data_IF_890345239106
#
_entry.id   IF_890345239106
#
_cell.length_a   1.000
_cell.length_b   1.000
_cell.length_c   1.000
_cell.angle_alpha   90.00
_cell.angle_beta   90.00
_cell.angle_gamma   90.00
#
_symmetry.space_group_name_H-M   'P 1'
#
loop_
_entity.id
_entity.type
_entity.pdbx_description
1 polymer ?
#
# COMPACT_ATOMS: atom_id res chain seq x y z
N UNK A 1 2.97 7.26 -36.40
CA UNK A 1 3.81 8.60 -36.27
C UNK A 1 4.93 7.87 -35.18
N UNK A 2 6.19 7.76 -35.67
CA UNK A 2 7.07 7.69 -34.75
C UNK A 2 8.00 8.33 -34.30
N UNK A 3 7.85 8.99 -32.91
CA UNK A 3 8.51 9.89 -32.32
C UNK A 3 9.90 9.27 -31.63
N UNK A 4 11.35 9.76 -31.90
CA UNK A 4 12.45 9.57 -31.31
C UNK A 4 12.41 10.28 -30.32
N UNK A 5 12.23 10.09 -29.19
CA UNK A 5 12.41 11.03 -27.48
C UNK A 5 14.43 10.58 -26.81
N UNK A 6 14.63 11.87 -26.93
CA UNK A 6 16.52 11.33 -26.65
C UNK A 6 16.43 11.45 -25.21
N UNK A 7 17.11 10.57 -24.50
CA UNK A 7 17.45 10.90 -22.59
C UNK A 7 18.56 11.70 -22.10
N UNK A 8 18.13 13.05 -21.58
CA UNK A 8 19.31 13.87 -21.20
C UNK A 8 20.69 13.57 -20.33
N UNK A 9 20.16 12.37 -19.68
CA UNK A 9 20.57 11.91 -19.07
C UNK A 9 20.86 10.33 -18.68
N UNK A 10 21.97 9.68 -18.16
CA UNK A 10 21.84 8.00 -18.15
C UNK A 10 22.18 7.56 -16.63
N UNK A 11 21.66 7.34 -15.94
CA UNK A 11 21.58 6.52 -14.71
C UNK A 11 22.40 4.97 -14.60
N UNK A 12 22.68 4.71 -13.54
CA UNK A 12 22.54 2.88 -13.47
C UNK A 12 22.76 2.85 -12.12
N UNK A 13 21.89 1.63 -12.35
CA UNK A 13 21.71 0.81 -10.31
C UNK A 13 21.91 -0.55 -10.66
N UNK A 14 21.98 -1.27 -9.30
CA UNK A 14 21.89 -2.69 -9.63
C UNK A 14 20.07 -2.95 -9.50
N UNK A 15 19.31 -2.37 -8.53
CA UNK A 15 18.25 -2.73 -8.15
C UNK A 15 17.10 -1.07 -8.56
N UNK A 16 16.48 -1.00 -9.43
CA UNK A 16 15.25 -0.05 -9.49
C UNK A 16 14.11 -0.24 -9.10
N UNK A 17 13.55 0.75 -8.34
CA UNK A 17 12.13 0.35 -7.96
C UNK A 17 11.36 1.65 -8.02
N UNK A 18 10.44 0.88 -8.34
CA UNK A 18 9.23 1.84 -9.22
C UNK A 18 7.96 2.16 -8.82
N UNK A 19 7.83 3.43 -7.87
CA UNK A 19 6.85 3.70 -6.49
C UNK A 19 7.52 3.78 -5.05
N UNK A 20 7.61 4.84 -4.33
CA UNK A 20 8.28 4.75 -3.17
C UNK A 20 6.78 5.11 -2.24
N UNK A 21 5.93 4.34 -2.16
CA UNK A 21 4.77 4.27 -1.84
C UNK A 21 4.91 3.19 -0.72
N UNK A 22 4.11 2.74 0.12
CA UNK A 22 4.16 2.01 1.37
C UNK A 22 5.54 0.15 1.17
N UNK A 23 5.17 -0.68 -0.25
CA UNK A 23 5.90 -1.13 -0.34
C UNK A 23 7.38 -0.99 -0.80
N UNK A 24 7.41 0.21 -1.82
CA UNK A 24 8.42 0.51 -2.54
C UNK A 24 9.83 1.44 -1.62
N UNK A 25 9.22 1.46 -0.34
CA UNK A 25 10.57 2.17 0.37
C UNK A 25 11.25 0.80 0.86
N UNK A 26 10.34 0.22 1.67
CA UNK A 26 11.19 -1.03 2.30
C UNK A 26 12.05 -1.70 0.88
N UNK A 27 11.33 -1.72 0.02
CA UNK A 27 12.05 -2.82 -0.86
C UNK A 27 13.23 -1.83 -1.38
N UNK A 28 13.53 -0.51 -1.58
CA UNK A 28 14.77 0.15 -1.56
C UNK A 28 15.59 0.15 -0.27
N UNK A 29 15.21 0.73 0.67
CA UNK A 29 15.86 0.08 1.71
C UNK A 29 16.94 -1.18 2.20
N UNK A 30 15.92 -2.54 1.79
CA UNK A 30 15.98 -3.60 2.03
C UNK A 30 17.05 -4.11 0.85
N UNK A 31 16.87 -3.81 -0.90
CA UNK A 31 18.02 -3.80 -1.69
C UNK A 31 19.92 -2.97 -1.00
N UNK A 32 19.35 -1.94 -0.86
CA UNK A 32 20.47 -1.27 -0.41
C UNK A 32 21.37 -1.84 0.97
N UNK A 33 20.42 -2.50 1.63
CA UNK A 33 20.96 -2.68 3.20
C UNK A 33 21.52 -4.51 2.38
N UNK A 34 21.13 -5.20 1.15
CA UNK A 34 21.91 -6.55 1.03
C UNK A 34 22.74 -6.35 -0.09
N UNK A 35 23.14 -4.51 -0.06
CA UNK A 35 24.64 -4.09 -0.76
C UNK A 35 24.02 -3.88 -2.10
N UNK A 36 22.89 -3.83 -2.84
CA UNK A 36 22.62 -3.27 -4.25
C UNK A 36 22.53 -1.85 -4.35
N UNK A 37 23.32 -1.18 -5.12
CA UNK A 37 22.92 0.36 -5.57
C UNK A 37 21.71 0.42 -5.80
N UNK A 38 21.42 1.13 -5.17
CA UNK A 38 19.48 1.24 -5.56
C UNK A 38 18.87 2.50 -6.04
N UNK A 39 18.16 2.83 -6.73
CA UNK A 39 17.30 4.26 -7.09
C UNK A 39 15.50 3.87 -7.20
N UNK A 40 15.39 4.74 -6.17
CA UNK A 40 13.80 4.76 -5.84
C UNK A 40 13.09 5.75 -6.48
N UNK A 41 12.41 5.59 -7.73
CA UNK A 41 11.38 6.36 -8.58
C UNK A 41 10.17 7.06 -8.03
N UNK A 42 9.82 8.25 -7.24
CA UNK A 42 8.31 8.06 -6.42
C UNK A 42 7.92 9.49 -7.40
N UNK A 43 6.49 9.48 -7.85
CA UNK A 43 5.43 10.58 -8.67
C UNK A 43 5.41 11.45 -8.09
N UNK A 44 5.03 11.55 -6.75
CA UNK A 44 4.68 12.45 -5.79
C UNK A 44 6.26 13.21 -5.12
N UNK A 45 6.09 14.16 -4.03
CA UNK A 45 7.14 14.78 -3.62
C UNK A 45 7.12 14.59 -2.22
N UNK A 46 6.82 12.94 -2.00
CA UNK A 46 6.91 12.14 -0.50
C UNK A 46 7.10 11.20 -0.50
N UNK A 47 7.52 10.37 -0.11
CA UNK A 47 7.42 9.20 -0.03
C UNK A 47 6.24 8.81 1.24
N UNK A 48 6.14 7.10 1.12
CA UNK A 48 5.09 7.01 1.79
C UNK A 48 3.45 6.00 1.04
N UNK A 49 3.76 6.88 -0.02
CA UNK A 49 2.17 6.34 -0.68
C UNK A 49 0.56 6.81 0.15
N UNK A 50 0.17 5.34 0.01
CA UNK A 50 -1.05 5.22 0.58
C UNK A 50 -1.30 5.90 2.28
N UNK A 51 0.30 5.73 2.78
CA UNK A 51 0.05 5.86 4.21
C UNK A 51 0.16 7.68 4.28
N UNK A 52 1.02 8.00 3.42
CA UNK A 52 1.53 9.73 3.60
C UNK A 52 0.38 10.74 2.58
N UNK A 53 0.24 10.04 1.27
CA UNK A 53 -0.63 11.05 0.36
C UNK A 53 -1.96 11.29 0.58
N UNK A 54 -2.55 9.56 0.63
CA UNK A 54 -3.83 9.28 1.01
C UNK A 54 -4.51 8.94 2.44
N UNK A 55 -3.35 9.87 3.10
CA UNK A 55 -3.57 9.80 4.70
C UNK A 55 -4.16 8.58 5.40
N UNK A 56 -4.16 7.11 4.96
CA UNK A 56 -4.40 5.74 5.34
C UNK A 56 -3.79 5.63 6.36
N UNK A 57 -2.92 6.53 7.36
CA UNK A 57 -2.05 6.40 8.14
C UNK A 57 -1.82 5.63 9.83
N UNK A 58 -2.88 3.97 8.79
CA UNK A 58 -2.52 2.93 10.32
C UNK A 58 -2.16 1.89 9.81
N UNK A 59 -0.97 1.54 9.36
CA UNK A 59 -0.52 0.59 8.69
C UNK A 59 -1.27 -1.14 8.86
N UNK A 60 -1.73 -1.05 10.31
CA UNK A 60 -2.51 -2.75 10.04
C UNK A 60 -1.55 -3.02 11.04
N UNK A 61 -1.31 -4.43 11.33
CA UNK A 61 -1.09 -5.60 12.22
C UNK A 61 0.71 -5.98 12.01
N UNK A 62 1.33 -5.13 13.24
CA UNK A 62 2.53 -5.82 13.57
C UNK A 62 2.76 -7.61 14.44
N UNK A 63 2.00 -7.47 15.05
CA UNK A 63 1.54 -8.23 15.98
C UNK A 63 0.32 -9.47 16.26
N UNK A 64 0.62 -10.62 15.91
CA UNK A 64 -0.68 -11.72 15.84
C UNK A 64 -0.36 -12.24 17.34
N UNK A 65 -1.68 -12.31 17.42
CA UNK A 65 -1.99 -13.52 19.15
C UNK A 65 -0.65 -13.38 20.48
N UNK A 66 -0.50 -12.02 20.39
CA UNK A 66 0.67 -10.87 21.19
C UNK A 66 1.91 -11.35 21.05
N UNK A 67 2.04 -11.71 19.72
CA UNK A 67 3.90 -11.83 19.19
C UNK A 67 3.85 -11.53 17.62
N UNK A 68 5.11 -10.77 17.96
CA UNK A 68 5.54 -9.72 16.48
C UNK A 68 5.69 -10.86 15.89
N UNK A 69 5.22 -10.34 14.55
CA UNK A 69 5.04 -11.12 13.24
C UNK A 69 5.96 -10.51 12.40
N UNK A 70 5.45 -9.11 12.02
CA UNK A 70 6.35 -8.40 11.13
C UNK A 70 7.65 -7.51 12.13
N UNK A 71 9.16 -7.54 11.29
CA UNK A 71 10.18 -6.96 11.97
C UNK A 71 10.67 -6.55 10.65
N UNK A 72 12.36 -5.76 11.13
CA UNK A 72 12.97 -5.11 9.98
C UNK A 72 12.81 -3.95 9.69
N UNK A 73 13.18 -3.36 8.81
CA UNK A 73 13.20 -1.64 8.33
C UNK A 73 11.86 -1.25 8.16
N UNK A 74 10.86 -2.15 7.82
CA UNK A 74 9.13 -1.44 8.54
C UNK A 74 9.22 -1.24 9.75
N UNK A 75 9.09 -2.38 10.83
CA UNK A 75 9.01 -1.94 12.13
C UNK A 75 10.00 -1.10 12.16
N UNK A 76 11.10 -0.58 12.02
CA UNK A 76 12.44 -0.06 12.52
C UNK A 76 11.46 1.67 12.17
N UNK A 77 10.85 1.58 10.81
CA UNK A 77 10.24 2.84 10.58
C UNK A 77 8.98 3.24 11.71
N UNK A 78 8.14 2.59 11.97
CA UNK A 78 7.12 2.89 13.23
C UNK A 78 8.18 2.86 14.32
N UNK A 79 8.83 2.47 14.64
CA UNK A 79 9.77 2.63 16.03
C UNK A 79 10.08 4.02 16.11
N UNK A 80 10.79 4.13 14.95
CA UNK A 80 11.68 5.73 14.87
C UNK A 80 10.20 7.27 15.25
N UNK A 81 9.17 6.48 14.32
CA UNK A 81 8.12 7.67 14.22
C UNK A 81 7.49 7.73 15.75
N UNK A 82 7.56 6.64 16.64
CA UNK A 82 6.73 6.32 18.00
C UNK A 82 8.03 7.40 19.08
N UNK A 83 9.17 6.93 18.60
CA UNK A 83 9.89 7.87 19.30
C UNK A 83 10.54 9.60 19.26
N UNK A 84 9.60 9.47 17.96
CA UNK A 84 10.23 11.34 17.60
C UNK A 84 8.28 11.95 18.04
N UNK A 85 7.64 11.18 19.09
CA UNK A 85 6.34 11.48 19.10
C UNK A 85 4.92 11.47 17.79
N UNK A 86 5.16 11.02 17.25
CA UNK A 86 4.56 10.79 15.62
C UNK A 86 3.95 9.72 16.43
N UNK A 87 3.88 8.69 17.07
CA UNK A 87 2.84 7.65 17.14
C UNK A 87 2.78 7.25 18.50
N UNK A 88 1.69 6.79 19.06
CA UNK A 88 1.35 5.85 20.38
C UNK A 88 1.66 4.43 20.05
N UNK A 89 2.51 3.87 20.91
CA UNK A 89 2.07 2.42 21.00
C UNK A 89 0.84 1.68 21.68
N UNK A 90 -0.14 0.67 21.18
CA UNK A 90 -1.19 0.01 21.22
C UNK A 90 -0.94 -0.99 22.54
N UNK A 91 -1.76 -1.24 23.41
CA UNK A 91 -1.89 -2.29 24.21
C UNK A 91 -1.92 -3.49 23.48
N UNK A 92 -0.77 -4.57 22.88
CA UNK A 92 -0.63 -5.44 22.63
C UNK A 92 -1.13 -6.72 23.15
N UNK A 93 -2.55 -7.36 22.84
CA UNK A 93 -3.12 -8.54 23.47
C UNK A 93 -2.51 -9.61 22.71
N UNK A 94 -3.23 -10.90 23.47
CA UNK A 94 -2.84 -11.99 23.07
C UNK A 94 -3.86 -12.53 22.21
N UNK A 95 -5.51 -12.09 22.48
CA UNK A 95 -6.41 -12.28 21.98
C UNK A 95 -7.06 -10.88 22.00
N UNK A 96 -7.11 -10.15 20.91
CA UNK A 96 -7.41 -8.60 20.70
C UNK A 96 -9.04 -9.28 20.03
N UNK A 97 -10.18 -8.49 20.91
CA UNK A 97 -11.25 -8.48 20.41
C UNK A 97 -11.34 -8.42 19.10
N UNK A 98 -10.62 -6.84 18.78
CA UNK A 98 -10.84 -6.40 17.12
C UNK A 98 -9.54 -5.88 17.33
N UNK A 99 -9.07 -6.31 15.69
CA UNK A 99 -8.01 -5.92 15.06
C UNK A 99 -7.25 -4.63 15.09
N UNK A 100 -8.37 -3.39 15.13
CA UNK A 100 -8.18 -1.97 14.78
C UNK A 100 -7.91 -1.32 16.42
N UNK A 101 -7.95 -2.27 17.13
CA UNK A 101 -7.31 -1.56 18.31
C UNK A 101 -6.20 -2.06 18.55
N UNK A 102 -5.29 -2.54 17.98
CA UNK A 102 -3.78 -2.91 17.87
C UNK A 102 -3.11 -2.12 16.50
N UNK A 103 -4.11 -1.26 16.16
CA UNK A 103 -3.32 -0.39 14.90
C UNK A 103 -2.46 0.88 15.73
N UNK A 104 -1.48 1.11 14.55
CA UNK A 104 -0.31 1.97 15.37
C UNK A 104 -1.42 3.43 14.27
N UNK A 105 -1.23 4.43 15.10
CA UNK A 105 -1.73 5.72 13.84
C UNK A 105 -0.83 6.63 13.81
N UNK A 106 -0.02 6.62 12.87
CA UNK A 106 0.98 7.37 12.51
C UNK A 106 0.73 8.66 12.13
N UNK A 107 1.64 10.02 12.63
CA UNK A 107 1.64 11.12 12.59
C UNK A 107 2.25 11.10 10.99
N UNK A 108 1.63 11.22 9.81
CA UNK A 108 2.44 11.46 8.42
C UNK A 108 3.54 12.49 8.22
N UNK A 109 3.40 13.62 8.74
CA UNK A 109 4.34 14.59 8.55
C UNK A 109 5.88 13.51 9.29
N UNK A 110 5.91 13.12 10.35
CA UNK A 110 6.91 12.30 11.32
C UNK A 110 7.26 11.04 10.44
N UNK A 111 6.61 10.77 9.70
CA UNK A 111 6.71 9.33 9.22
C UNK A 111 7.57 9.22 7.84
N UNK A 112 6.74 10.24 7.09
CA UNK A 112 7.44 11.10 5.96
C UNK A 112 9.11 11.19 6.14
N UNK A 113 9.02 11.84 7.15
CA UNK A 113 10.63 12.47 7.24
C UNK A 113 11.57 11.12 8.23
N UNK A 114 11.18 10.56 8.65
CA UNK A 114 11.53 9.03 9.10
C UNK A 114 11.78 8.15 7.98
N UNK A 115 11.07 8.19 6.94
CA UNK A 115 11.10 7.69 5.60
C UNK A 115 12.06 8.22 4.55
N UNK A 116 12.95 8.98 4.48
CA UNK A 116 13.43 10.31 3.81
C UNK A 116 14.86 9.79 4.49
N UNK A 117 14.66 10.05 5.41
CA UNK A 117 16.41 9.38 6.75
C UNK A 117 16.60 8.30 6.24
N UNK A 118 15.92 7.55 6.26
CA UNK A 118 16.04 6.18 5.73
C UNK A 118 17.01 5.69 4.89
N UNK A 119 15.80 6.54 3.85
CA UNK A 119 16.34 5.85 2.46
C UNK A 119 17.94 6.39 2.46
N UNK A 120 18.24 7.94 2.78
CA UNK A 120 19.52 8.08 3.06
C UNK A 120 20.60 7.51 3.49
N UNK A 121 20.15 7.10 5.14
CA UNK A 121 21.09 6.14 5.74
C UNK A 121 21.54 4.90 5.06
N UNK A 122 20.72 4.34 4.22
CA UNK A 122 20.52 3.28 3.89
C UNK A 122 21.19 3.43 2.00
N UNK A 123 21.63 4.14 1.48
CA UNK A 123 22.50 4.96 0.43
C UNK A 123 21.18 4.99 -0.85
N UNK A 124 20.15 4.79 -0.64
CA UNK A 124 19.39 4.63 -1.63
C UNK A 124 19.00 6.07 -2.55
N UNK A 125 19.28 6.19 -3.27
CA UNK A 125 19.17 7.61 -4.30
C UNK A 125 17.60 7.21 -4.39
N UNK A 126 16.87 8.40 -4.12
CA UNK A 126 15.63 8.90 -4.37
C UNK A 126 15.12 9.92 -5.52
N UNK A 127 14.67 9.56 -6.37
CA UNK A 127 13.97 10.79 -6.82
C UNK A 127 12.30 11.21 -7.00
N UNK A 128 11.93 11.62 -6.68
CA UNK A 128 10.78 12.55 -6.45
C UNK A 128 10.15 13.41 -7.93
N UNK A 129 8.77 13.41 -8.29
CA UNK A 129 8.20 13.87 -9.29
C UNK A 129 8.98 13.30 -10.59
N UNK A 130 8.78 11.81 -10.69
CA UNK A 130 9.24 11.40 -11.69
C UNK A 130 8.80 9.72 -12.21
N UNK A 131 8.34 9.80 -13.10
CA UNK A 131 7.43 8.64 -13.22
C UNK A 131 7.92 7.65 -14.72
N UNK A 132 7.71 6.61 -14.26
CA UNK A 132 8.31 5.43 -15.59
C UNK A 132 7.38 5.69 -16.91
N UNK A 133 7.99 5.68 -17.83
CA UNK A 133 7.16 6.02 -19.33
C UNK A 133 7.46 5.00 -20.23
N UNK A 134 8.99 4.40 -19.95
CA UNK A 134 8.61 2.81 -20.48
C UNK A 134 9.92 1.92 -20.25
N UNK A 135 9.91 0.83 -20.45
CA UNK A 135 10.87 -0.45 -20.31
C UNK A 135 11.32 -1.06 -21.01
N UNK A 136 12.83 -1.49 -21.65
CA UNK A 136 13.03 -1.84 -22.60
C UNK A 136 14.01 -3.06 -22.09
N UNK A 137 13.57 -4.58 -22.14
CA UNK A 137 14.89 -5.91 -21.58
C UNK A 137 15.63 -5.83 -23.08
N UNK A 138 16.98 -5.93 -22.07
CA UNK A 138 17.74 -6.30 -23.44
C UNK A 138 19.09 -7.07 -22.65
N UNK A 139 18.70 -8.33 -22.90
CA UNK A 139 19.87 -9.19 -22.41
C UNK A 139 19.80 -8.94 -20.92
N UNK A 140 20.92 -8.64 -20.38
CA UNK A 140 21.08 -9.16 -19.12
C UNK A 140 20.29 -7.61 -18.40
N UNK A 141 20.11 -6.57 -19.04
CA UNK A 141 19.97 -5.05 -18.53
C UNK A 141 18.31 -4.69 -18.68
N UNK A 142 17.35 -4.08 -17.64
CA UNK A 142 16.48 -3.41 -17.77
C UNK A 142 16.80 -1.88 -18.95
N UNK A 143 16.31 -1.20 -19.76
CA UNK A 143 16.76 -0.15 -19.71
C UNK A 143 15.45 0.55 -19.47
N UNK A 144 15.27 1.34 -18.57
CA UNK A 144 14.11 2.11 -17.94
C UNK A 144 14.25 3.25 -18.68
N UNK A 145 13.23 4.20 -19.04
CA UNK A 145 12.84 5.63 -19.54
C UNK A 145 12.36 6.02 -18.35
N UNK A 146 12.63 7.37 -17.83
CA UNK A 146 11.58 8.27 -16.63
C UNK A 146 11.24 9.66 -17.26
N UNK A 147 10.32 9.94 -16.77
CA UNK A 147 9.76 11.38 -17.38
C UNK A 147 10.01 12.04 -16.19
N UNK A 148 10.24 13.21 -15.86
CA UNK A 148 11.00 14.08 -14.60
C UNK A 148 10.23 15.10 -15.02
N UNK A 149 10.63 16.70 -14.19
CA UNK A 149 11.08 17.86 -14.25
C UNK A 149 11.20 18.52 -15.21
N UNK A 150 12.52 17.99 -15.81
CA UNK A 150 13.41 18.45 -16.73
C UNK A 150 13.58 17.57 -17.96
N UNK A 151 12.84 16.96 -18.43
CA UNK A 151 12.63 15.94 -19.45
C UNK A 151 13.11 14.39 -19.15
N UNK A 152 13.44 14.02 -19.79
CA UNK A 152 13.36 12.30 -19.89
C UNK A 152 14.65 11.88 -19.39
N UNK A 153 15.25 10.87 -18.81
CA UNK A 153 16.66 10.43 -18.50
C UNK A 153 16.30 8.67 -18.23
N UNK A 154 17.54 8.15 -18.72
CA UNK A 154 17.36 6.61 -19.01
C UNK A 154 18.24 6.21 -17.69
N UNK A 155 17.70 4.84 -17.14
CA UNK A 155 17.96 4.24 -15.84
C UNK A 155 18.37 2.55 -16.41
N UNK A 156 19.49 2.38 -16.58
CA UNK A 156 19.98 1.00 -16.81
C UNK A 156 20.07 0.02 -15.24
N UNK A 157 19.64 -0.99 -15.50
CA UNK A 157 19.79 -2.03 -14.01
C UNK A 157 19.88 -3.58 -14.79
N UNK A 158 19.78 -4.01 -13.62
CA UNK A 158 19.91 -6.01 -13.69
C UNK A 158 18.30 -6.19 -13.27
N UNK A 159 18.05 -5.49 -12.00
CA UNK A 159 16.53 -5.79 -11.73
C UNK A 159 15.83 -4.94 -11.53
N UNK A 160 14.29 -4.98 -11.15
CA UNK A 160 13.05 -3.79 -11.05
C UNK A 160 12.27 -4.36 -9.78
N UNK A 161 12.13 -3.48 -8.94
CA UNK A 161 11.19 -3.62 -8.28
C UNK A 161 9.28 -3.07 -8.60
N UNK A 162 8.32 -3.63 -8.89
CA UNK A 162 7.50 -2.73 -9.27
C UNK A 162 6.11 -2.30 -7.64
N UNK A 163 6.65 -1.26 -7.54
CA UNK A 163 5.85 -0.89 -6.07
C UNK A 163 5.12 0.12 -6.44
N UNK A 164 4.21 0.20 -7.51
CA UNK A 164 3.42 1.34 -8.14
C UNK A 164 2.18 1.25 -6.97
N UNK A 165 1.57 -0.25 -6.69
CA UNK A 165 0.25 -0.27 -6.02
C UNK A 165 -0.57 -0.43 -7.68
N UNK A 166 -0.22 -0.04 -8.42
CA UNK A 166 -1.75 -0.50 -9.73
C UNK A 166 -0.67 -1.09 -10.71
N UNK A 167 0.66 -2.16 -10.39
CA UNK A 167 1.26 -2.52 -11.42
C UNK A 167 1.35 -2.04 -12.30
N UNK A 168 2.26 -1.06 -12.67
CA UNK A 168 2.14 -0.17 -14.14
C UNK A 168 3.54 -0.84 -14.23
N UNK A 169 4.57 -1.04 -13.86
CA UNK A 169 6.03 -1.41 -14.39
C UNK A 169 5.73 -2.81 -15.14
N UNK A 170 4.81 -3.70 -14.41
CA UNK A 170 4.10 -4.78 -15.17
C UNK A 170 3.54 -4.70 -16.45
N UNK A 171 2.38 -3.66 -16.17
CA UNK A 171 1.84 -3.50 -17.67
C UNK A 171 2.46 -2.48 -18.81
N UNK A 172 3.85 -1.95 -18.53
CA UNK A 172 4.80 -1.40 -19.46
C UNK A 172 5.30 -2.41 -20.18
N UNK A 173 6.04 -3.30 -19.42
CA UNK A 173 6.58 -4.78 -19.44
C UNK A 173 5.80 -5.01 -20.62
N UNK A 174 4.37 -5.39 -20.78
CA UNK A 174 4.25 -6.11 -21.34
C UNK A 174 3.50 -7.56 -20.91
N UNK A 175 3.78 -7.63 -19.61
CA UNK A 175 3.61 -8.84 -18.57
C UNK A 175 2.37 -8.69 -18.45
N UNK A 176 1.55 -9.91 -18.03
CA UNK A 176 0.22 -10.08 -17.76
C UNK A 176 -0.33 -9.91 -16.56
N UNK A 177 -1.40 -8.77 -16.62
CA UNK A 177 -2.04 -8.29 -14.94
C UNK A 177 -3.68 -8.93 -15.49
N UNK A 178 -3.71 -8.75 -13.82
CA UNK A 178 -5.30 -9.38 -13.78
C UNK A 178 -6.10 -8.54 -12.38
N UNK A 179 -7.80 -8.28 -13.32
CA UNK A 179 -8.76 -6.77 -12.52
C UNK A 179 -9.64 -7.69 -11.89
N UNK A 180 -10.07 -7.41 -11.05
CA UNK A 180 -11.50 -7.78 -10.17
C UNK A 180 -12.80 -6.89 -11.08
N UNK A 181 -13.66 -8.12 -11.09
CA UNK A 181 -14.65 -7.36 -12.31
C UNK A 181 -15.38 -6.13 -10.87
N UNK A 182 -15.40 -6.40 -10.02
CA UNK A 182 -16.05 -5.31 -9.07
C UNK A 182 -14.99 -4.58 -8.53
N UNK A 183 -14.42 -3.42 -8.06
CA UNK A 183 -13.40 -3.48 -7.49
C UNK A 183 -14.56 -2.85 -6.16
N UNK A 184 -13.27 -2.73 -5.33
CA UNK A 184 -13.58 -1.84 -3.79
C UNK A 184 -13.84 -0.30 -3.94
N UNK A 185 -14.56 0.28 -3.38
CA UNK A 185 -14.88 1.74 -3.53
C UNK A 185 -13.40 2.50 -2.50
N UNK A 186 -13.33 3.85 -3.28
CA UNK A 186 -11.77 4.12 -2.73
C UNK A 186 -13.02 5.17 -1.24
N UNK A 187 -11.71 5.79 -0.80
CA UNK A 187 -12.07 6.98 0.30
C UNK A 187 -10.60 8.04 -0.10
N UNK A 188 -11.52 9.53 0.25
CA UNK A 188 -11.11 10.95 0.29
C UNK A 188 -11.01 11.16 2.06
N UNK A 189 -9.86 10.61 2.79
CA UNK A 189 -9.21 10.97 3.57
C UNK A 189 -9.34 12.44 4.08
N UNK A 190 -9.85 12.91 5.14
CA UNK A 190 -10.12 14.48 5.51
C UNK A 190 -10.34 14.05 7.36
N UNK A 191 -10.06 15.64 7.57
CA UNK A 191 -10.27 16.19 8.92
C UNK A 191 -11.53 16.98 8.91
N UNK A 192 -12.55 17.17 9.89
CA UNK A 192 -13.26 18.05 9.92
C UNK A 192 -13.51 18.49 11.51
N UNK A 193 -14.00 19.90 11.35
CA UNK A 193 -13.86 20.29 12.96
C UNK A 193 -14.80 21.99 13.09
N UNK A 194 -15.08 22.69 13.84
CA UNK A 194 -15.91 23.98 14.04
C UNK A 194 -17.30 23.35 14.59
N UNK A 195 -17.73 22.29 15.60
CA UNK A 195 -18.73 21.62 15.41
C UNK A 195 -18.57 20.71 17.20
N UNK A 196 -19.51 20.65 17.73
CA UNK A 196 -19.32 19.99 18.62
C UNK A 196 -20.96 18.93 18.58
N UNK A 197 -21.20 18.00 18.58
CA UNK A 197 -22.32 16.87 18.48
C UNK A 197 -23.23 16.41 19.48
N UNK A 198 -24.27 16.47 19.34
CA UNK A 198 -25.49 16.43 20.18
C UNK A 198 -26.51 16.01 19.73
N UNK A 199 -27.24 15.87 20.67
CA UNK A 199 -28.31 14.47 20.61
C UNK A 199 -29.68 15.52 19.47
N UNK A 200 -29.49 16.66 19.56
CA UNK A 200 -30.74 17.82 18.20
C UNK A 200 -30.01 17.24 17.15
N UNK A 201 -28.90 17.83 17.18
CA UNK A 201 -27.93 17.64 15.88
C UNK A 201 -28.34 16.58 14.93
N UNK A 202 -28.12 15.36 15.72
CA UNK A 202 -27.92 14.21 15.45
C UNK A 202 -29.44 13.66 15.15
N UNK A 203 -30.47 14.30 15.70
CA UNK A 203 -32.23 14.12 15.43
C UNK A 203 -32.69 15.28 14.03
N UNK A 204 -31.63 15.99 13.99
CA UNK A 204 -31.75 16.85 13.02
C UNK A 204 -31.26 16.57 11.56
N UNK A 205 -30.37 15.78 11.59
CA UNK A 205 -29.26 15.17 10.56
C UNK A 205 -30.56 14.18 10.12
N UNK A 206 -31.24 13.41 11.09
CA UNK A 206 -31.87 12.24 10.65
C UNK A 206 -33.58 12.74 9.78
N UNK A 207 -33.76 13.65 10.52
CA UNK A 207 -35.44 14.37 9.92
C UNK A 207 -34.69 14.87 8.36
N UNK A 208 -33.68 15.58 8.21
CA UNK A 208 -33.55 16.33 7.00
C UNK A 208 -32.80 15.62 5.62
N UNK A 209 -32.11 14.57 6.14
CA UNK A 209 -31.32 13.44 5.37
C UNK A 209 -32.52 12.99 4.57
N UNK A 210 -33.82 12.64 5.16
CA UNK A 210 -35.04 12.03 4.15
C UNK A 210 -35.33 12.73 2.96
N UNK A 211 -34.45 13.54 2.83
CA UNK A 211 -35.08 14.55 1.34
C UNK A 211 -33.51 15.22 1.26
N UNK A 212 -32.58 15.03 1.28
CA UNK A 212 -30.91 15.22 0.68
C UNK A 212 -31.16 14.48 -0.69
N UNK A 213 -30.51 14.87 -1.35
CA UNK A 213 -30.33 14.29 -2.87
C UNK A 213 -28.70 13.53 -2.65
N UNK A 214 -28.94 12.68 -1.70
CA UNK A 214 -27.64 11.66 -1.69
C UNK A 214 -27.78 10.53 -2.68
N UNK A 215 -26.36 10.08 -2.82
CA UNK A 215 -25.99 8.20 -3.35
C UNK A 215 -26.60 7.57 -2.01
N UNK A 216 -27.51 6.28 -2.84
CA UNK A 216 -28.27 5.43 -1.81
C UNK A 216 -27.14 4.64 -0.91
N UNK A 217 -26.31 4.71 -1.16
CA UNK A 217 -25.08 4.14 -0.06
C UNK A 217 -24.46 5.50 0.65
N UNK A 218 -24.84 6.48 0.64
CA UNK A 218 -25.03 7.22 2.23
C UNK A 218 -26.42 7.00 3.29
N UNK A 219 -26.07 7.04 4.89
CA UNK A 219 -27.55 7.18 5.09
C UNK A 219 -27.03 8.25 6.17
N UNK A 220 -27.51 8.38 7.42
CA UNK A 220 -27.93 9.64 8.53
C UNK A 220 -26.99 9.18 9.31
N UNK A 221 -26.96 7.33 9.40
CA UNK A 221 -26.42 6.38 10.68
C UNK A 221 -24.92 6.67 10.53
N UNK A 222 -24.45 6.61 9.33
CA UNK A 222 -22.82 6.83 8.28
C UNK A 222 -22.85 8.11 8.95
N UNK A 223 -23.38 9.51 8.42
CA UNK A 223 -22.66 10.51 8.62
C UNK A 223 -22.35 10.89 10.08
N UNK A 224 -23.15 10.73 11.04
CA UNK A 224 -23.17 11.28 12.37
C UNK A 224 -22.26 10.32 12.95
N UNK A 225 -21.80 9.28 12.81
CA UNK A 225 -20.90 8.23 13.03
C UNK A 225 -19.32 8.56 12.02
N UNK A 226 -19.31 9.62 11.15
CA UNK A 226 -18.34 10.57 10.61
C UNK A 226 -18.11 11.57 11.64
N UNK A 227 -18.93 11.98 11.93
CA UNK A 227 -19.08 13.19 12.53
C UNK A 227 -18.34 12.94 14.10
N UNK A 228 -18.92 12.04 14.98
CA UNK A 228 -18.14 11.51 15.91
C UNK A 228 -16.81 10.85 15.78
N UNK A 229 -15.95 10.60 14.26
CA UNK A 229 -15.11 10.57 14.44
C UNK A 229 -14.04 11.61 13.49
N UNK A 230 -14.46 12.84 13.65
CA UNK A 230 -14.19 14.12 13.07
C UNK A 230 -13.62 13.96 11.46
N UNK A 231 -14.43 12.72 10.62
CA UNK A 231 -14.08 13.06 9.54
C UNK A 231 -15.01 12.83 8.69
N UNK A 232 -15.22 12.92 7.36
CA UNK A 232 -16.31 12.39 6.15
C UNK A 232 -15.76 11.00 5.53
N UNK A 233 -16.01 10.13 6.24
CA UNK A 233 -15.46 8.49 5.02
C UNK A 233 -16.11 8.43 4.44
N UNK A 234 -16.16 8.17 3.31
CA UNK A 234 -17.52 8.63 2.36
C UNK A 234 -16.86 7.26 1.22
N UNK A 235 -17.97 6.53 1.66
CA UNK A 235 -17.06 4.98 0.16
C UNK A 235 -17.57 5.89 -1.17
N UNK A 236 -16.75 5.83 -1.99
CA UNK A 236 -16.94 6.20 -3.48
C UNK A 236 -16.65 5.32 -4.03
N UNK A 237 -17.24 5.01 -4.88
CA UNK A 237 -17.55 3.98 -6.39
C UNK A 237 -16.22 4.12 -7.37
N UNK A 238 -15.56 2.65 -7.31
CA UNK A 238 -14.16 2.71 -8.01
C UNK A 238 -14.15 2.08 -8.97
N UNK A 239 -13.80 2.71 -10.41
CA UNK A 239 -13.66 1.78 -11.51
C UNK A 239 -12.65 2.54 -12.44
N UNK A 240 -11.91 1.53 -12.64
CA UNK A 240 -10.74 1.58 -13.87
C UNK A 240 -9.69 3.42 -13.16
N UNK A 241 -9.27 3.08 -12.02
CA UNK A 241 -8.70 4.07 -11.25
C UNK A 241 -7.08 3.98 -11.42
N UNK A 242 -6.48 2.63 -12.42
CA UNK A 242 -5.40 2.02 -13.04
C UNK A 242 -5.11 3.11 -14.16
N UNK A 243 -5.96 3.90 -14.34
CA UNK A 243 -5.58 4.76 -15.66
C UNK A 243 -5.56 6.25 -14.64
N UNK A 244 -4.89 6.64 -15.56
CA UNK A 244 -5.05 8.69 -15.32
C UNK A 244 -6.30 9.33 -15.74
N UNK A 245 -6.95 8.28 -16.63
CA UNK A 245 -8.34 9.28 -17.25
C UNK A 245 -9.59 8.82 -15.81
N UNK A 246 -9.78 7.48 -15.02
CA UNK A 246 -10.36 6.66 -14.54
C UNK A 246 -10.09 7.51 -13.08
N UNK A 247 -8.40 7.48 -13.04
CA UNK A 247 -8.16 8.30 -11.33
C UNK A 247 -8.60 9.11 -11.28
N UNK A 248 -8.68 10.47 -12.67
CA UNK A 248 -9.39 11.44 -12.60
C UNK A 248 -10.72 11.71 -12.07
N UNK A 249 -11.16 10.93 -12.74
CA UNK A 249 -12.62 11.26 -12.67
C UNK A 249 -13.31 10.15 -11.21
N UNK A 250 -12.38 9.61 -10.69
CA UNK A 250 -12.51 8.98 -9.30
C UNK A 250 -12.37 10.29 -8.81
N UNK A 251 -11.42 11.52 -8.37
CA UNK A 251 -11.05 12.15 -8.18
C UNK A 251 -12.41 13.12 -7.67
N UNK A 252 -12.35 13.58 -8.97
CA UNK A 252 -13.77 14.52 -9.28
C UNK A 252 -14.78 14.00 -8.57
N UNK A 253 -14.92 12.79 -8.89
CA UNK A 253 -16.06 12.17 -7.80
C UNK A 253 -16.35 12.06 -6.79
N UNK A 254 -15.27 12.23 -5.82
CA UNK A 254 -14.93 12.18 -4.49
C UNK A 254 -14.96 13.74 -3.82
N UNK A 255 -14.21 14.61 -5.16
CA UNK A 255 -14.45 16.15 -4.37
C UNK A 255 -16.35 15.97 -4.58
N UNK A 256 -16.90 16.07 -5.52
CA UNK A 256 -18.28 16.62 -5.56
C UNK A 256 -19.00 16.21 -4.61
N UNK A 257 -18.77 14.50 -4.24
CA UNK A 257 -19.65 13.95 -3.34
C UNK A 257 -19.63 14.53 -1.96
N UNK A 258 -18.10 15.23 -1.60
CA UNK A 258 -17.62 15.48 -0.33
C UNK A 258 -18.11 16.88 0.17
N UNK A 259 -18.49 17.84 -1.52
CA UNK A 259 -18.85 19.45 -1.50
C UNK A 259 -20.46 18.60 -1.51
N UNK A 260 -20.82 18.00 -1.87
CA UNK A 260 -22.58 18.07 -1.27
C UNK A 260 -23.01 17.59 -0.20
N UNK A 261 -21.91 16.75 0.29
CA UNK A 261 -22.41 16.42 1.75
C UNK A 261 -21.67 17.30 2.95
N UNK A 262 -20.74 18.24 2.58
CA UNK A 262 -20.51 19.43 3.47
C UNK A 262 -21.63 20.65 3.51
N UNK A 263 -22.51 20.82 2.15
CA UNK A 263 -23.42 21.96 2.26
C UNK A 263 -23.94 21.79 2.53
N UNK A 264 -25.01 19.95 2.70
CA UNK A 264 -25.83 19.62 3.11
C UNK A 264 -25.71 19.43 5.12
N UNK A 265 -24.59 18.97 5.43
CA UNK A 265 -24.18 19.36 7.06
C UNK A 265 -24.59 21.16 7.36
N UNK A 266 -23.85 21.87 6.42
CA UNK A 266 -23.57 23.10 6.97
C UNK A 266 -25.43 24.03 7.12
N UNK A 267 -25.61 23.19 6.77
CA UNK A 267 -27.53 23.76 6.72
C UNK A 267 -28.50 23.08 8.06
N UNK A 268 -27.25 22.15 8.53
CA UNK A 268 -27.95 21.83 9.85
C UNK A 268 -27.47 22.89 10.89
N UNK A 269 -28.47 22.85 11.92
CA UNK A 269 -28.53 23.96 13.08
C UNK A 269 -27.27 23.66 13.73
N UNK A 270 -26.54 24.00 14.54
CA UNK A 270 -25.34 24.05 15.27
C UNK A 270 -24.10 23.38 14.39
N UNK A 271 -24.29 23.17 13.32
CA UNK A 271 -23.03 23.15 12.01
C UNK A 271 -22.98 24.21 10.99
N UNK A 272 -22.99 25.04 11.16
CA UNK A 272 -22.89 26.39 10.51
C UNK A 272 -21.35 26.59 10.19
N UNK A 273 -20.63 26.36 11.58
CA UNK A 273 -18.95 26.29 11.72
C UNK A 273 -17.98 25.28 11.48
N UNK A 274 -19.11 24.16 11.17
CA UNK A 274 -18.24 23.41 10.41
C UNK A 274 -16.97 23.94 9.17
N UNK A 275 -15.87 22.73 9.33
CA UNK A 275 -15.27 23.09 8.43
C UNK A 275 -14.29 21.91 8.09
N UNK A 276 -13.76 21.90 6.52
CA UNK A 276 -12.97 20.52 6.34
C UNK A 276 -11.30 21.50 6.45
N UNK A 277 -10.61 20.60 7.76
CA UNK A 277 -9.74 21.06 7.99
C UNK A 277 -8.19 20.51 7.30
N UNK A 278 -8.79 19.41 6.89
CA UNK A 278 -7.95 18.87 5.95
C UNK A 278 -8.15 17.84 4.63
N UNK A 279 -7.76 18.17 3.28
CA UNK A 279 -8.33 16.76 2.62
C UNK A 279 -6.77 16.19 2.10
N UNK A 280 -7.27 15.02 2.35
CA UNK A 280 -5.82 14.05 1.45
C UNK A 280 -5.68 13.97 0.31
N UNK A 281 -4.35 14.49 -0.64
CA UNK A 281 -3.59 14.58 -1.50
C UNK A 281 -4.37 13.81 -2.71
N UNK A 282 -4.84 12.97 -2.30
CA UNK A 282 -4.88 11.43 -3.79
C UNK A 282 -6.58 10.51 -3.01
N UNK A 283 -7.67 10.46 -3.39
CA UNK A 283 -7.89 9.26 -2.98
C UNK A 283 -7.57 7.63 -2.75
N UNK A 284 -7.90 7.42 -1.64
CA UNK A 284 -7.10 5.82 -1.07
C UNK A 284 -8.15 4.75 -1.95
N UNK A 285 -7.39 4.42 -2.62
CA UNK A 285 -7.68 3.19 -3.49
C UNK A 285 -7.27 2.03 -3.27
N UNK A 286 -8.62 1.43 -2.87
CA UNK A 286 -7.68 -0.13 -2.10
C UNK A 286 -7.19 -1.12 -3.31
N UNK A 287 -7.35 -1.34 -4.36
CA UNK A 287 -7.60 -2.47 -5.08
C UNK A 287 -7.16 -1.64 -6.89
N UNK A 288 -6.52 -2.31 -7.60
CA UNK A 288 -6.14 -2.11 -9.11
C UNK A 288 -5.99 -3.63 -10.10
N UNK A 289 -4.74 -3.16 -10.43
CA UNK A 289 -4.33 -4.39 -11.09
C UNK A 289 -3.77 -5.44 -10.20
N UNK A 290 -3.76 -6.83 -10.39
CA UNK A 290 -2.79 -7.50 -9.78
C UNK A 290 -2.12 -8.25 -10.57
N UNK A 291 -1.28 -8.56 -10.35
CA UNK A 291 0.29 -9.39 -11.46
C UNK A 291 -0.21 -10.82 -11.49
N UNK A 292 -0.34 -11.76 -12.65
CA UNK A 292 -0.49 -13.07 -12.25
C UNK A 292 0.63 -13.78 -12.33
N UNK A 293 0.74 -14.09 -11.14
CA UNK A 293 1.91 -14.52 -10.41
C UNK A 293 2.13 -16.16 -10.43
N UNK A 294 3.26 -16.23 -10.37
CA UNK A 294 3.74 -18.12 -10.51
C UNK A 294 2.87 -19.02 -9.18
N UNK A 295 2.67 -17.86 -8.17
CA UNK A 295 1.28 -18.30 -7.11
C UNK A 295 0.59 -17.52 -6.94
N UNK A 296 -0.95 -17.64 -6.98
CA UNK A 296 -2.04 -16.86 -6.19
C UNK A 296 -2.41 -17.39 -4.97
N UNK A 297 -2.25 -16.36 -4.33
CA UNK A 297 -3.03 -16.30 -2.63
C UNK A 297 -4.22 -16.69 -2.53
N UNK A 298 -5.06 -17.63 -2.23
CA UNK A 298 -6.41 -17.77 -2.45
C UNK A 298 -6.86 -17.45 -0.81
N UNK A 299 -8.21 -16.75 -0.99
CA UNK A 299 -8.88 -16.68 0.37
C UNK A 299 -8.78 -17.97 1.13
N UNK A 300 -9.13 -19.27 0.38
CA UNK A 300 -8.84 -20.59 1.68
C UNK A 300 -7.79 -20.82 1.70
N UNK A 301 -6.49 -20.09 0.92
CA UNK A 301 -5.35 -20.56 2.12
C UNK A 301 -5.10 -19.42 2.77
N UNK A 302 -5.38 -18.59 2.59
CA UNK A 302 -5.29 -17.53 3.42
C UNK A 302 -5.94 -17.36 4.79
N UNK A 303 -7.17 -17.69 4.58
CA UNK A 303 -8.29 -18.07 6.02
C UNK A 303 -7.36 -19.31 7.01
N UNK A 304 -7.16 -20.26 6.05
CA UNK A 304 -6.63 -21.89 6.89
C UNK A 304 -5.05 -21.46 7.10
N UNK A 305 -4.36 -20.51 6.78
CA UNK A 305 -3.04 -20.34 7.36
C UNK A 305 -2.14 -20.91 6.87
N UNK A 306 -2.12 -21.21 5.62
CA UNK A 306 -1.27 -22.90 4.78
C UNK A 306 0.11 -22.05 4.40
N UNK A 307 1.18 -23.01 4.91
CA UNK A 307 2.61 -22.87 4.99
C UNK A 307 2.92 -22.92 3.88
N UNK A 308 3.80 -22.06 2.88
CA UNK A 308 4.45 -22.27 1.68
C UNK A 308 5.85 -22.41 2.14
N UNK A 309 6.75 -23.77 0.95
CA UNK A 309 7.73 -23.75 1.37
C UNK A 309 8.57 -23.05 0.92
N UNK A 310 8.36 -21.82 0.22
CA UNK A 310 8.97 -20.27 -0.22
C UNK A 310 7.95 -18.71 0.80
N UNK A 311 7.58 -19.42 2.06
CA UNK A 311 6.90 -18.08 3.16
C UNK A 311 8.21 -17.22 2.92
N UNK A 312 8.19 -16.18 3.18
CA UNK A 312 8.50 -14.61 3.15
C UNK A 312 8.48 -13.82 4.34
N UNK A 313 6.87 -13.87 4.30
CA UNK A 313 6.49 -13.14 5.28
C UNK A 313 5.31 -13.40 5.77
N UNK A 314 4.66 -13.09 7.21
CA UNK A 314 3.64 -12.97 7.66
C UNK A 314 2.46 -12.10 7.34
N UNK A 315 1.40 -12.71 7.33
CA UNK A 315 -0.41 -11.52 7.31
C UNK A 315 -0.92 -11.96 8.52
N UNK A 316 -1.21 -10.81 8.98
CA UNK A 316 -2.58 -10.81 9.97
C UNK A 316 -3.52 -9.59 9.86
N UNK A 317 -4.50 -9.80 9.50
CA UNK A 317 -5.73 -9.25 9.17
C UNK A 317 -6.62 -9.73 8.46
N UNK A 318 -8.06 -9.70 9.05
CA UNK A 318 -9.20 -10.50 8.48
C UNK A 318 -9.47 -10.24 7.17
N UNK A 319 -9.92 -11.17 6.26
CA UNK A 319 -10.54 -10.50 5.11
C UNK A 319 -11.55 -9.34 5.12
N UNK A 320 -10.97 -8.39 4.44
CA UNK A 320 -11.88 -6.90 4.51
C UNK A 320 -12.49 -6.58 3.21
N UNK A 321 -13.32 -6.95 2.97
CA UNK A 321 -14.14 -6.31 1.85
C UNK A 321 -14.84 -5.35 1.87
N UNK A 322 -14.34 -3.97 1.27
CA UNK A 322 -15.17 -2.86 1.57
C UNK A 322 -16.14 -2.97 0.56
N UNK A 323 -17.21 -2.87 0.24
CA UNK A 323 -18.42 -2.69 -0.65
C UNK A 323 -18.79 -1.71 -0.43
N UNK A 324 -20.25 -1.01 -1.48
CA UNK A 324 -20.40 0.07 -1.45
C UNK A 324 -21.62 -0.12 -0.43
N UNK A 325 -22.05 -0.45 0.85
CA UNK A 325 -22.71 -0.40 1.35
C UNK A 325 -22.27 -0.73 2.57
N UNK A 326 -21.25 -1.19 2.89
CA UNK A 326 -20.65 -1.30 4.01
C UNK A 326 -19.07 -2.46 4.31
N UNK A 327 -19.12 -3.47 4.80
CA UNK A 327 -17.94 -4.00 4.94
C UNK A 327 -18.40 -5.22 5.65
N UNK A 328 -17.60 -6.37 4.18
CA UNK A 328 -17.42 -7.49 4.65
C UNK A 328 -16.24 -8.40 5.54
N UNK A 329 -16.38 -8.49 6.25
CA UNK A 329 -15.33 -9.22 7.27
C UNK A 329 -15.56 -10.69 7.28
N UNK A 330 -13.95 -11.16 7.13
CA UNK A 330 -13.59 -13.11 7.81
C UNK A 330 -12.86 -12.98 8.31
N UNK A 331 -13.02 -13.01 9.60
CA UNK A 331 -11.96 -13.62 10.97
C UNK A 331 -11.40 -14.09 10.59
N UNK A 332 -9.63 -14.17 10.98
CA UNK A 332 -8.80 -15.45 11.33
C UNK A 332 -9.35 -16.61 12.86
N UNK A 333 -9.61 -17.88 12.18
CA UNK A 333 -9.38 -18.50 14.02
C UNK A 333 -8.08 -18.01 14.53
N UNK A 334 -8.42 -18.42 15.60
CA UNK A 334 -7.69 -18.55 16.78
C UNK A 334 -6.12 -18.99 16.61
N UNK A 335 -5.12 -18.85 16.95
CA UNK A 335 -3.67 -18.91 16.10
C UNK A 335 -3.51 -19.03 14.76
N UNK A 336 -4.16 -18.97 13.95
CA UNK A 336 -4.13 -19.10 12.21
C UNK A 336 -3.30 -17.53 12.33
N UNK A 337 -2.08 -17.40 11.42
CA UNK A 337 -1.36 -16.75 10.97
C UNK A 337 -1.07 -16.96 9.80
N UNK A 338 -1.62 -16.28 8.85
CA UNK A 338 -1.35 -16.57 7.37
C UNK A 338 -0.17 -16.14 6.79
N UNK A 339 0.85 -17.03 5.92
CA UNK A 339 1.83 -16.54 5.37
C UNK A 339 1.65 -16.16 3.68
N UNK A 340 2.89 -15.18 3.17
CA UNK A 340 2.84 -14.81 2.20
C UNK A 340 4.08 -15.78 0.97
N UNK A 341 3.78 -16.56 0.38
CA UNK A 341 5.07 -17.04 -0.37
C UNK A 341 5.57 -16.23 -1.37
N UNK A 342 6.83 -16.34 -1.71
CA UNK A 342 7.77 -16.03 -2.98
C UNK A 342 7.03 -15.38 -4.24
N UNK A 343 7.07 -16.73 -4.41
CA UNK A 343 6.48 -16.73 -5.58
C UNK A 343 5.01 -16.23 -6.30
N UNK A 344 4.76 -16.00 -4.87
CA UNK A 344 3.32 -14.63 -4.83
C UNK A 344 4.06 -13.12 -5.66
N UNK A 345 4.94 -13.32 -5.65
CA UNK A 345 6.10 -11.54 -5.94
C UNK A 345 6.65 -11.80 -7.38
N UNK A 346 6.50 -13.05 -7.69
CA UNK A 346 6.76 -13.32 -9.03
C UNK A 346 5.90 -13.07 -10.24
N UNK A 347 6.25 -12.11 -11.21
CA UNK A 347 5.00 -12.26 -12.70
C UNK A 347 5.56 -13.34 -13.13
N UNK A 348 4.36 -13.92 -13.63
CA UNK A 348 4.79 -15.26 -14.84
C UNK A 348 5.31 -14.26 -16.15
N UNK A 349 6.15 -15.61 -16.66
CA UNK A 349 7.43 -14.58 -17.70
C UNK A 349 8.37 -13.75 -17.44
N UNK A 350 8.50 -13.25 -16.17
CA UNK A 350 9.29 -12.36 -15.43
C UNK A 350 11.00 -12.86 -15.01
N UNK A 351 11.85 -12.27 -15.99
CA UNK A 351 13.38 -12.89 -15.40
C UNK A 351 14.15 -11.80 -14.36
N UNK A 352 13.44 -10.55 -14.77
CA UNK A 352 14.14 -9.42 -14.11
C UNK A 352 13.36 -8.33 -12.95
N UNK A 353 11.98 -8.48 -13.01
CA UNK A 353 10.88 -8.04 -12.54
C UNK A 353 10.20 -8.50 -11.93
N UNK A 354 9.65 -8.19 -10.11
CA UNK A 354 9.56 -8.68 -9.27
C UNK A 354 8.19 -7.24 -8.58
N UNK A 355 7.77 -7.96 -7.96
CA UNK A 355 6.30 -7.13 -7.25
C UNK A 355 6.22 -6.93 -6.44
N UNK A 356 6.00 -6.01 -5.71
CA UNK A 356 5.81 -5.46 -4.36
C UNK A 356 4.43 -4.56 -3.91
N UNK A 357 3.29 -5.40 -2.41
CA UNK A 357 2.32 -4.31 -2.09
C UNK A 357 1.36 -4.85 -2.52
N UNK A 358 -0.14 -4.29 -2.57
CA UNK A 358 -1.23 -4.23 -3.12
C UNK A 358 -1.43 -5.43 -4.50
N UNK A 359 -0.25 -5.12 -5.66
CA UNK A 359 -0.22 -5.78 -6.51
C UNK A 359 -0.01 -7.05 -6.96
N UNK A 360 0.69 -7.72 -5.65
CA UNK A 360 1.30 -9.27 -5.91
C UNK A 360 0.33 -10.28 -6.14
N UNK A 361 0.29 -11.67 -6.40
CA UNK A 361 -0.46 -12.50 -7.20
C UNK A 361 -1.81 -13.04 -5.80
N UNK A 362 -3.00 -12.50 -5.82
CA UNK A 362 -3.98 -12.36 -4.82
C UNK A 362 -5.60 -13.33 -5.60
N UNK A 363 -6.17 -13.99 -4.97
CA UNK A 363 -7.39 -13.35 -5.40
C UNK A 363 -7.86 -12.51 -4.55
N UNK A 364 -9.02 -11.84 -5.06
CA UNK A 364 -10.24 -10.66 -4.59
C UNK A 364 -10.37 -10.49 -3.40
N UNK A 365 -10.37 -11.17 -2.78
CA UNK A 365 -11.23 -11.64 -1.31
C UNK A 365 -9.98 -11.43 -0.73
N UNK A 366 -8.71 -13.02 -1.12
CA UNK A 366 -7.53 -13.02 -0.41
C UNK A 366 -6.52 -11.07 -0.34
N UNK A 367 -6.67 -10.72 -1.18
CA UNK A 367 -6.20 -9.38 -1.82
C UNK A 367 -6.82 -8.30 -0.85
N UNK A 368 -8.05 -8.59 0.01
CA UNK A 368 -8.25 -7.52 0.56
C UNK A 368 -7.49 -7.52 1.92
N UNK A 369 -7.24 -9.01 2.48
CA UNK A 369 -5.93 -8.71 3.61
C UNK A 369 -4.93 -8.44 3.29
N UNK A 370 -4.66 -9.21 2.20
CA UNK A 370 -2.45 -8.88 1.99
C UNK A 370 -2.56 -7.66 1.76
N UNK A 371 -3.25 -7.40 1.15
CA UNK A 371 -2.87 -5.26 0.70
C UNK A 371 -2.84 -4.13 1.90
N UNK A 372 -2.86 -4.90 2.96
CA UNK A 372 -2.79 -4.23 4.46
C UNK A 372 -1.21 -3.66 4.12
N UNK A 373 -0.67 -2.30 4.68
CA UNK A 373 0.04 -1.75 4.81
C UNK A 373 1.51 -2.50 5.36
N UNK A 374 1.17 -3.04 6.28
CA UNK A 374 2.32 -4.00 7.43
C UNK A 374 2.72 -5.29 6.25
N UNK A 375 1.70 -5.48 6.29
CA UNK A 375 2.07 -7.27 4.88
C UNK A 375 2.55 -6.65 3.67
N UNK A 376 2.21 -5.12 2.55
CA UNK A 376 2.85 -4.46 1.94
C UNK A 376 4.16 -4.17 2.16
N UNK A 377 4.56 -3.55 3.47
CA UNK A 377 6.00 -2.99 3.60
C UNK A 377 6.46 -4.18 3.87
N UNK A 378 6.46 -5.70 4.51
CA UNK A 378 6.71 -7.16 4.60
C UNK A 378 7.44 -7.72 3.02
N UNK A 379 6.21 -7.27 1.93
CA UNK A 379 6.81 -8.02 0.70
C UNK A 379 7.80 -7.24 -0.01
N UNK A 380 7.55 -5.84 0.53
CA UNK A 380 8.63 -4.80 0.48
C UNK A 380 9.97 -5.17 0.60
N UNK A 381 10.17 -5.68 1.90
CA UNK A 381 11.06 -5.98 2.27
C UNK A 381 11.79 -7.44 1.26
N UNK A 382 11.24 -8.23 1.22
CA UNK A 382 11.33 -9.47 0.62
C UNK A 382 11.53 -9.47 -0.80
N UNK A 383 10.67 -8.63 -1.81
CA UNK A 383 11.10 -8.26 -2.91
C UNK A 383 12.58 -7.46 -3.08
N UNK A 384 13.03 -6.62 -2.26
CA UNK A 384 14.25 -5.74 -2.24
C UNK A 384 15.32 -6.72 -2.19
N UNK A 385 15.76 -7.61 -0.65
CA UNK A 385 16.74 -8.47 -1.12
C UNK A 385 16.65 -9.82 -1.53
N UNK A 386 15.37 -10.35 -2.49
CA UNK A 386 15.52 -10.72 -3.54
C UNK A 386 16.03 -10.24 -4.97
N UNK A 387 15.62 -9.04 -4.99
CA UNK A 387 16.08 -7.85 -6.62
C UNK A 387 17.30 -8.05 -6.22
N UNK A 388 18.08 -7.56 -4.77
CA UNK A 388 19.58 -7.38 -4.49
C UNK A 388 20.13 -8.81 -4.75
N UNK A 389 19.50 -9.49 -4.22
CA UNK A 389 20.49 -11.17 -5.00
C UNK A 389 20.67 -11.70 -6.18
N UNK A 390 19.38 -11.32 -6.89
CA UNK A 390 19.45 -11.36 -8.21
C UNK A 390 20.45 -10.59 -9.44
N UNK A 391 20.17 -9.37 -9.08
CA UNK A 391 21.55 -8.47 -9.46
C UNK A 391 22.77 -9.12 -9.45
N UNK A 392 23.25 -9.20 -8.01
CA UNK A 392 24.27 -10.12 -7.39
C UNK A 392 24.74 -10.87 -7.89
N UNK A 393 24.26 -12.07 -8.36
CA UNK A 393 24.49 -13.55 -8.41
C UNK A 393 23.75 -13.56 -10.30
N UNK A 394 23.50 -12.62 -11.12
CA UNK A 394 23.19 -12.44 -12.49
C UNK A 394 22.15 -14.03 -12.62
N UNK A 395 21.20 -13.80 -12.08
CA UNK A 395 20.01 -14.89 -12.02
C UNK A 395 18.64 -14.44 -11.77
N UNK A 396 17.61 -15.01 -12.50
CA UNK A 396 16.32 -14.74 -12.89
C UNK A 396 16.01 -14.76 -11.15
N UNK A 397 14.58 -13.98 -11.09
CA UNK A 397 14.20 -14.23 -9.71
C UNK A 397 13.62 -14.82 -9.83
N UNK A 398 13.06 -16.03 -10.43
CA UNK A 398 12.03 -16.80 -9.61
C UNK A 398 13.68 -18.40 -9.23
N UNK A 399 14.85 -18.05 -9.60
CA UNK A 399 16.25 -18.79 -9.46
C UNK A 399 16.37 -18.56 -8.40
N UNK A 400 16.19 -17.29 -7.47
CA UNK A 400 16.95 -16.72 -6.18
C UNK A 400 16.71 -17.90 -5.60
N UNK A 401 17.77 -18.08 -4.55
CA UNK A 401 18.10 -19.19 -3.61
C UNK A 401 16.76 -18.50 -2.45
N UNK A 402 16.27 -19.42 -1.97
CA UNK A 402 15.10 -19.14 -1.03
C UNK A 402 15.79 -19.28 0.46
N UNK A 403 16.91 -20.14 0.21
CA UNK A 403 17.85 -19.72 1.53
C UNK A 403 18.58 -18.92 2.04
N UNK A 404 19.36 -18.27 0.91
CA UNK A 404 19.95 -17.00 0.29
C UNK A 404 18.83 -15.64 0.87
N UNK A 405 17.80 -15.68 0.40
CA UNK A 405 16.53 -14.84 0.47
C UNK A 405 16.60 -15.06 2.14
N UNK A 406 15.79 -15.94 2.91
CA UNK A 406 15.94 -16.12 4.12
C UNK A 406 17.31 -15.23 5.01
N UNK A 407 18.30 -15.31 4.57
CA UNK A 407 19.54 -14.97 5.60
C UNK A 407 19.15 -13.91 5.22
N UNK A 408 18.94 -13.07 3.87
CA UNK A 408 19.46 -11.82 3.19
C UNK A 408 18.32 -10.93 4.48
N UNK A 409 16.88 -11.44 4.40
CA UNK A 409 15.52 -11.34 5.28
C UNK A 409 15.90 -11.04 7.08
N UNK A 410 16.50 -12.19 7.75
CA UNK A 410 17.14 -12.14 8.64
C UNK A 410 18.21 -11.28 9.12
N UNK A 411 19.08 -11.11 8.43
CA UNK A 411 20.25 -9.61 8.53
C UNK A 411 19.84 -8.49 8.78
N UNK A 412 18.38 -8.27 7.58
CA UNK A 412 18.07 -6.86 8.06
C UNK A 412 16.76 -7.04 9.27
N UNK A 413 16.78 -8.19 9.74
CA UNK A 413 15.78 -8.19 11.14
C UNK A 413 14.40 -8.82 10.91
N UNK A 414 14.00 -8.93 9.67
CA UNK A 414 13.08 -9.58 9.24
C UNK A 414 12.30 -11.16 9.29
N UNK A 415 10.48 -10.96 10.17
CA UNK A 415 10.78 -12.14 10.51
C UNK A 415 10.38 -12.68 9.58
N UNK A 416 11.13 -13.82 9.25
CA UNK A 416 10.76 -15.28 8.14
C UNK A 416 9.79 -15.82 8.60
N UNK A 417 9.01 -16.90 8.00
CA UNK A 417 7.64 -17.68 8.88
C UNK A 417 8.43 -19.13 9.07
N UNK A 418 7.96 -19.95 10.34
CA UNK A 418 8.35 -21.58 9.78
C UNK A 418 7.12 -22.15 10.15
N UNK A 419 7.58 -23.17 9.76
CA UNK A 419 6.21 -23.92 9.63
C UNK A 419 5.33 -24.55 10.89
N UNK A 420 6.19 -24.94 11.79
CA UNK A 420 5.44 -24.70 13.07
C UNK A 420 5.13 -23.52 14.37
N UNK A 421 5.18 -22.42 13.63
CA UNK A 421 5.20 -20.93 14.35
C UNK A 421 3.15 -20.99 14.53
N UNK A 422 2.90 -20.81 15.59
CA UNK A 422 1.63 -20.49 16.29
C UNK A 422 0.63 -21.81 16.13
N UNK A 423 1.35 -23.17 15.82
CA UNK A 423 0.80 -24.54 16.09
C UNK A 423 0.22 -24.95 17.80
N UNK A 424 1.01 -24.33 18.76
CA UNK A 424 0.75 -24.68 20.13
C UNK A 424 -0.30 -24.16 20.82
#
# INVERSE_FOLDING_TARGET
>A
MDCVLKAKTELTADVVVIGGGTAGVFAAISAARTGAKTILIEKNSVLGGTMTVANVNFPGLFFAWGKQIINGPCWESVERTIKLGGAKMPEITFKPERHWHEQILLNRFVYTSVLFEMCEEAGVQVICNSMLSAVNETGEHLIMTVTSKNGLFAITTKTAVDATGDANLIQISGLPVEKSKVQQPATLQNHISGYELNEDIENEIKEKFRFANMPGYINAGNIISYLKNKKLDVHIPCVDADTSIGKTQLERKAYSQMLDLYAFLRGIKGLENLEIDFVAEETGVRETNRIVGEKTITAEDYINGVFYQDSICYAFYPIDRHVISGIEQKFLKENVVPKIPYSALIPKNSKRIICAGRCIGSDTDANSAVRVEAVCMATGQAAGCAAAISAKRNVDLKNVSYTELCDSLTAIHAIVPKENDFLS
#
